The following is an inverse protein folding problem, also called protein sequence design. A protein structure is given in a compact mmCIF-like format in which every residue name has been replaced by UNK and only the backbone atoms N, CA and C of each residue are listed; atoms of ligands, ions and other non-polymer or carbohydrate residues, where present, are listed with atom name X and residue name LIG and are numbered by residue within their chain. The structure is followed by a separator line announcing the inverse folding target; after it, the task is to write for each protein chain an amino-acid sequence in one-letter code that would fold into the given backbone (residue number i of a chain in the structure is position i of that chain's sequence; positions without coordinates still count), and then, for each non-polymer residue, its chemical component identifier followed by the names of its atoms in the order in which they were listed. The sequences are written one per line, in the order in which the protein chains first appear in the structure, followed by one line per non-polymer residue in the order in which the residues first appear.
data_IF_721815334121
#
_entry.id   IF_721815334121
#
_cell.length_a   1.000
_cell.length_b   1.000
_cell.length_c   1.000
_cell.angle_alpha   90.00
_cell.angle_beta   90.00
_cell.angle_gamma   90.00
#
_symmetry.space_group_name_H-M   'P 1'
#
loop_
_entity.id
_entity.type
_entity.pdbx_description
1 polymer ?
#
# COMPACT_ATOMS: atom_id res chain seq x y z
N UNK A 1 21.96 2.84 0.04
CA UNK A 1 20.79 3.03 0.74
C UNK A 1 21.12 2.47 2.21
N UNK A 2 20.63 2.95 3.22
CA UNK A 2 21.36 2.80 4.49
C UNK A 2 20.91 1.79 4.96
N UNK A 3 21.53 1.16 6.03
CA UNK A 3 21.44 -0.77 6.76
C UNK A 3 20.75 0.25 8.68
N UNK A 4 19.95 -0.29 8.85
CA UNK A 4 19.46 -0.52 10.15
C UNK A 4 20.12 -1.45 11.16
N UNK A 5 20.15 -1.12 12.06
CA UNK A 5 20.83 -1.91 13.12
C UNK A 5 19.90 -3.39 13.31
N UNK A 6 20.58 -4.12 13.95
CA UNK A 6 19.92 -5.59 13.59
C UNK A 6 19.01 -5.87 14.69
N UNK A 7 19.11 -5.10 15.54
CA UNK A 7 18.01 -5.03 16.96
C UNK A 7 16.92 -4.19 16.58
N UNK A 8 16.72 -3.44 15.93
CA UNK A 8 16.21 -2.53 15.09
C UNK A 8 15.02 -3.31 14.68
N UNK A 9 16.08 -3.46 13.31
CA UNK A 9 15.31 -4.34 12.06
C UNK A 9 14.16 -5.47 12.99
N UNK A 10 15.03 -6.52 13.99
CA UNK A 10 13.96 -7.30 14.39
C UNK A 10 13.10 -7.05 15.86
N UNK A 11 12.62 -6.08 16.00
CA UNK A 11 12.12 -5.19 16.77
C UNK A 11 10.69 -4.82 15.39
N UNK A 12 11.33 -4.15 14.83
CA UNK A 12 10.49 -3.72 13.50
C UNK A 12 9.55 -4.85 12.90
N UNK A 13 10.01 -5.92 12.63
CA UNK A 13 9.51 -7.35 12.20
C UNK A 13 8.48 -7.78 12.60
N UNK A 14 9.03 -7.63 14.06
CA UNK A 14 8.11 -8.53 15.24
C UNK A 14 7.05 -7.39 15.43
N UNK A 15 7.05 -6.30 15.27
CA UNK A 15 5.81 -5.47 15.58
C UNK A 15 4.75 -5.41 14.14
N UNK A 16 5.13 -5.63 13.03
CA UNK A 16 4.60 -5.97 11.82
C UNK A 16 3.91 -6.93 11.61
N UNK A 17 4.41 -7.97 12.27
CA UNK A 17 4.37 -9.21 11.91
C UNK A 17 2.65 -9.37 13.66
N UNK A 18 2.66 -8.58 14.34
CA UNK A 18 2.27 -8.41 15.22
C UNK A 18 0.46 -7.46 14.72
N UNK A 19 1.03 -6.37 14.22
CA UNK A 19 0.02 -5.91 12.84
C UNK A 19 -0.97 -6.67 12.29
N UNK A 20 0.09 -7.70 11.27
CA UNK A 20 -0.89 -8.38 10.31
C UNK A 20 -1.90 -9.62 10.85
N UNK A 21 -1.52 -10.13 12.54
CA UNK A 21 -2.06 -10.68 13.45
C UNK A 21 -3.30 -10.16 13.76
N UNK A 22 -3.36 -8.49 14.02
CA UNK A 22 -4.31 -8.13 13.91
C UNK A 22 -5.22 -7.70 13.23
N UNK A 23 -4.79 -7.47 11.73
CA UNK A 23 -5.05 -7.10 10.56
C UNK A 23 -6.29 -8.63 10.27
N UNK A 24 -5.67 -9.33 10.21
CA UNK A 24 -5.90 -10.64 9.70
C UNK A 24 -7.87 -10.95 10.31
N UNK A 25 -7.67 -10.72 11.73
CA UNK A 25 -8.68 -10.42 12.26
C UNK A 25 -9.63 -9.01 12.39
N UNK A 26 -9.66 -8.68 11.49
CA UNK A 26 -10.66 -7.30 11.47
C UNK A 26 -10.20 -6.31 12.68
N UNK A 27 -9.48 -6.33 13.28
CA UNK A 27 -8.99 -5.60 14.51
C UNK A 27 -8.15 -4.17 13.85
N UNK A 28 -8.58 -3.01 13.22
CA UNK A 28 -7.81 -2.91 12.32
C UNK A 28 -7.16 -1.16 13.23
N UNK A 29 -7.78 -0.77 14.22
CA UNK A 29 -7.14 -0.52 15.19
C UNK A 29 -6.46 -0.56 15.75
N UNK A 30 -5.97 -2.18 16.67
CA UNK A 30 -4.32 -2.85 16.87
C UNK A 30 -3.56 -2.95 15.82
N UNK A 31 -4.22 -3.01 14.52
CA UNK A 31 -3.17 -3.13 13.30
C UNK A 31 -2.08 -1.48 13.32
N UNK A 32 -3.06 -0.93 13.40
CA UNK A 32 -2.29 0.44 12.69
C UNK A 32 -1.76 0.80 13.58
N UNK A 33 -2.19 0.40 15.19
CA UNK A 33 -1.30 0.91 16.59
C UNK A 33 -0.11 0.08 16.24
N UNK A 34 0.38 -1.20 16.17
CA UNK A 34 1.03 -2.36 16.07
C UNK A 34 2.29 -1.40 14.54
N UNK A 35 1.74 -1.30 13.44
CA UNK A 35 2.40 -0.44 12.46
C UNK A 35 2.64 1.17 13.18
N UNK A 36 1.96 1.69 13.51
CA UNK A 36 2.55 3.14 13.92
C UNK A 36 3.72 2.55 14.79
N UNK A 37 3.81 1.61 15.67
CA UNK A 37 5.29 1.67 16.69
C UNK A 37 6.22 1.19 15.86
N UNK A 38 6.34 0.59 14.61
CA UNK A 38 7.04 0.04 13.47
C UNK A 38 7.98 0.89 13.30
N UNK A 39 6.76 2.22 12.67
CA UNK A 39 7.03 3.39 11.69
C UNK A 39 8.42 4.14 13.10
N UNK A 40 7.91 3.75 14.09
CA UNK A 40 8.86 5.26 15.24
C UNK A 40 9.93 4.48 15.79
N UNK A 41 9.95 3.35 15.20
CA UNK A 41 11.57 3.06 15.02
C UNK A 41 12.34 3.17 14.24
N UNK A 42 11.79 3.70 13.35
CA UNK A 42 12.81 4.24 11.94
C UNK A 42 12.93 5.39 12.00
N UNK A 43 14.71 5.62 12.13
CA UNK A 43 15.44 6.59 12.19
C UNK A 43 14.98 8.14 11.12
N UNK A 44 15.06 9.14 11.36
CA UNK A 44 14.51 10.01 10.31
C UNK A 44 15.99 10.84 9.63
N UNK A 45 15.57 11.10 8.64
CA UNK A 45 13.98 10.88 7.22
C UNK A 45 13.44 9.53 7.30
N UNK A 46 12.53 9.17 7.91
CA UNK A 46 12.03 7.52 7.67
C UNK A 46 11.96 6.88 6.45
N UNK A 47 11.39 7.99 5.50
CA UNK A 47 11.48 8.02 3.88
C UNK A 47 12.79 7.08 3.26
N UNK A 48 13.63 7.49 4.24
CA UNK A 48 14.78 6.73 3.66
C UNK A 48 15.49 5.45 3.60
N UNK A 49 14.96 4.62 4.48
CA UNK A 49 14.93 3.66 4.56
C UNK A 49 13.68 2.81 3.56
N UNK A 50 14.14 1.17 3.42
CA UNK A 50 13.33 0.17 2.57
C UNK A 50 12.49 -0.19 3.41
N UNK A 51 12.46 -0.07 4.47
CA UNK A 51 11.63 -0.55 5.91
C UNK A 51 10.63 -0.16 5.97
N UNK A 52 10.46 1.40 5.60
CA UNK A 52 9.55 2.70 5.54
C UNK A 52 8.54 2.48 4.88
N UNK A 53 8.92 1.55 3.39
CA UNK A 53 7.90 1.54 2.30
C UNK A 53 7.23 0.52 3.02
N UNK A 54 7.52 -0.51 3.57
CA UNK A 54 6.69 -2.27 4.00
C UNK A 54 5.68 -1.54 4.94
N UNK A 55 6.01 -0.69 6.10
CA UNK A 55 5.16 -0.35 7.10
C UNK A 55 4.25 0.77 6.97
N UNK A 56 4.53 1.93 5.22
CA UNK A 56 3.95 2.66 4.93
C UNK A 56 2.70 1.54 4.05
N UNK A 57 2.96 0.78 3.51
CA UNK A 57 2.06 -0.42 2.79
C UNK A 57 1.05 -1.21 3.51
N UNK A 58 1.35 -1.19 4.98
CA UNK A 58 0.55 -1.93 5.96
C UNK A 58 -0.41 -0.76 6.48
N UNK A 59 0.05 0.65 6.45
CA UNK A 59 -0.63 1.56 7.27
C UNK A 59 -1.74 1.69 5.69
N UNK A 60 -1.40 2.18 4.83
CA UNK A 60 -1.99 2.15 4.45
C UNK A 60 -3.40 0.97 3.43
N UNK A 61 -2.57 0.24 3.93
CA UNK A 61 -3.91 -1.16 3.32
C UNK A 61 -5.11 -1.39 4.86
N UNK A 62 -4.28 -0.90 5.63
CA UNK A 62 -5.15 -1.06 7.22
C UNK A 62 -6.28 0.14 6.81
N UNK A 63 -5.91 1.33 6.73
CA UNK A 63 -6.99 2.07 6.58
C UNK A 63 -7.81 2.17 5.33
N UNK A 64 -7.51 1.34 3.89
CA UNK A 64 -8.47 1.36 3.14
C UNK A 64 -9.29 0.18 3.79
N UNK A 65 -9.08 -1.06 4.33
CA UNK A 65 -9.65 -2.14 5.00
C UNK A 65 -10.89 -1.65 5.84
N UNK A 66 -10.61 -0.64 6.16
CA UNK A 66 -11.20 0.43 7.80
C UNK A 66 -12.02 1.74 6.95
N UNK A 67 -12.35 1.17 5.69
CA UNK A 67 -13.13 2.31 4.80
C UNK A 67 -12.69 4.14 4.94
N UNK A 68 -11.10 4.05 5.79
CA UNK A 68 -10.56 5.34 6.07
C UNK A 68 -9.59 5.63 4.42
N UNK A 69 -10.85 6.14 3.50
CA UNK A 69 -9.59 6.23 2.49
C UNK A 69 -8.65 7.38 2.21
N UNK A 70 -9.13 8.54 3.06
CA UNK A 70 -8.26 9.31 2.72
C UNK A 70 -7.04 9.46 3.35
N UNK A 71 -7.09 8.75 4.48
CA UNK A 71 -6.14 8.66 5.16
C UNK A 71 -5.08 7.09 4.52
N UNK A 72 -5.56 6.65 3.62
CA UNK A 72 -5.18 5.50 2.94
C UNK A 72 -3.99 6.34 1.96
N UNK A 73 -4.75 7.16 1.28
CA UNK A 73 -4.20 7.79 -0.01
C UNK A 73 -3.10 8.06 0.33
N UNK A 74 -3.33 8.99 1.56
CA UNK A 74 -2.02 10.05 2.26
C UNK A 74 -0.58 8.81 2.39
N UNK A 75 -1.28 7.88 3.45
CA UNK A 75 -0.02 6.72 3.65
C UNK A 75 0.25 6.04 2.64
N UNK A 76 0.01 5.63 1.48
CA UNK A 76 0.51 5.46 0.17
C UNK A 76 0.96 6.03 -0.72
N UNK A 77 0.71 7.60 -0.81
CA UNK A 77 1.60 8.40 -1.15
C UNK A 77 2.97 8.70 -0.97
N UNK A 78 2.72 8.56 0.47
CA UNK A 78 4.09 8.45 1.30
C UNK A 78 4.93 7.52 1.08
N UNK A 79 4.45 6.52 0.72
CA UNK A 79 5.15 5.00 0.61
C UNK A 79 5.63 5.09 -0.61
N UNK A 80 5.01 5.68 -2.02
CA UNK A 80 5.69 5.97 -2.95
C UNK A 80 6.86 6.52 -3.06
N UNK A 81 7.20 7.21 -2.00
CA UNK A 81 8.88 8.30 -1.95
C UNK A 81 9.58 7.50 -1.40
N UNK A 82 9.09 6.04 -0.50
CA UNK A 82 10.33 5.23 -0.15
C UNK A 82 11.15 4.51 -1.12
N UNK A 83 12.38 4.17 -1.20
CA UNK A 83 13.23 3.56 -1.67
C UNK A 83 12.93 1.88 -2.25
N UNK A 84 12.50 1.75 -3.90
CA UNK A 84 11.82 0.46 -4.29
C UNK A 84 10.54 0.07 -4.64
N UNK A 85 9.60 0.93 -3.94
CA UNK A 85 8.99 1.14 -3.58
C UNK A 85 8.17 1.35 -5.10
N UNK A 86 8.28 2.64 -5.74
CA UNK A 86 7.56 3.37 -7.00
C UNK A 86 7.30 2.04 -7.82
N UNK A 87 7.64 0.87 -8.32
CA UNK A 87 7.29 -0.02 -9.43
C UNK A 87 6.22 -1.19 -8.67
N UNK A 88 5.86 -1.19 -7.06
CA UNK A 88 5.04 -2.13 -6.74
C UNK A 88 3.81 -2.28 -7.13
N UNK A 89 3.15 -2.99 -7.63
CA UNK A 89 2.12 -3.31 -7.78
C UNK A 89 0.83 -3.15 -7.16
N UNK A 90 1.32 -3.79 -6.14
CA UNK A 90 0.51 -3.82 -5.03
C UNK A 90 0.13 -1.98 -4.31
N UNK A 91 0.96 -1.42 -4.07
CA UNK A 91 0.63 -0.19 -3.66
C UNK A 91 -0.56 0.73 -4.58
N UNK A 92 0.51 0.86 -5.75
CA UNK A 92 -0.83 1.48 -7.17
C UNK A 92 -1.85 1.01 -7.34
N UNK A 93 -2.47 -0.24 -6.82
CA UNK A 93 -3.70 -0.90 -6.78
C UNK A 93 -4.51 -0.48 -5.89
N UNK A 94 -4.16 -0.44 -4.49
CA UNK A 94 -4.04 -0.09 -3.33
C UNK A 94 -4.68 1.24 -3.61
N UNK A 95 -3.97 2.20 -3.86
CA UNK A 95 -4.05 3.45 -4.12
C UNK A 95 -5.01 4.00 -4.99
N UNK A 96 -5.15 3.36 -6.24
CA UNK A 96 -6.22 3.60 -7.06
C UNK A 96 -7.24 3.25 -6.85
N UNK A 97 -7.59 2.00 -5.72
CA UNK A 97 -8.66 1.65 -5.03
C UNK A 97 -9.45 2.78 -3.85
N UNK A 98 -8.14 3.52 -3.17
CA UNK A 98 -8.77 3.85 -2.37
C UNK A 98 -8.94 5.38 -3.09
N UNK A 99 -8.66 5.60 -4.22
CA UNK A 99 -9.03 7.02 -4.81
C UNK A 99 -10.77 7.14 -5.25
N UNK A 100 -10.66 5.83 -5.98
CA UNK A 100 -12.02 5.27 -6.54
C UNK A 100 -12.97 5.66 -5.51
N UNK A 101 -12.65 5.13 -4.60
CA UNK A 101 -13.64 4.84 -3.20
C UNK A 101 -14.09 6.77 -2.82
N UNK A 102 -13.01 7.17 -2.90
CA UNK A 102 -13.55 9.10 -2.74
C UNK A 102 -14.07 9.63 -4.44
N UNK A 103 -14.33 8.99 -4.90
CA UNK A 103 -14.68 9.47 -6.32
C UNK A 103 -13.49 10.40 -7.52
N UNK A 104 -12.05 10.47 -6.97
CA UNK A 104 -11.16 10.74 -7.60
C UNK A 104 -10.83 10.13 -8.79
N UNK A 105 -12.11 9.71 -9.77
CA UNK A 105 -11.95 8.81 -10.90
C UNK A 105 -10.77 8.92 -11.62
N UNK A 106 -10.13 10.58 -11.87
CA UNK A 106 -8.83 10.36 -13.02
C UNK A 106 -7.43 10.04 -12.44
N UNK A 107 -7.32 10.12 -10.60
CA UNK A 107 -6.27 9.64 -9.89
C UNK A 107 -6.21 8.48 -9.66
N UNK A 108 -7.49 7.72 -9.73
CA UNK A 108 -7.89 6.20 -9.40
C UNK A 108 -7.05 5.55 -10.22
N UNK A 109 -7.85 6.42 -12.17
CA UNK A 109 -7.69 5.16 -13.09
C UNK A 109 -5.99 5.39 -13.71
N UNK A 110 -5.01 6.02 -13.27
CA UNK A 110 -3.90 6.36 -13.50
C UNK A 110 -3.17 5.23 -12.50
N UNK A 111 -3.35 5.54 -11.44
CA UNK A 111 -2.81 4.22 -9.96
C UNK A 111 -3.34 2.85 -10.89
N UNK A 112 -4.65 2.48 -11.02
CA UNK A 112 -4.63 1.46 -11.45
C UNK A 112 -4.53 0.92 -12.27
N UNK A 113 -3.85 1.60 -13.75
CA UNK A 113 -3.13 1.34 -14.49
C UNK A 113 -1.80 1.01 -15.09
N UNK A 114 -0.97 2.16 -13.94
CA UNK A 114 0.44 1.22 -13.39
C UNK A 114 0.53 0.07 -12.51
N UNK A 115 -0.55 0.23 -11.59
CA UNK A 115 -0.78 -1.30 -11.19
C UNK A 115 -1.11 -2.57 -12.29
N UNK A 116 -1.94 -2.34 -13.49
CA UNK A 116 -2.15 -3.41 -14.44
C UNK A 116 -0.47 -3.81 -15.25
N UNK A 117 0.07 -2.26 -15.35
CA UNK A 117 1.13 -2.73 -16.29
C UNK A 117 2.09 -3.19 -15.46
N UNK A 118 2.64 -3.29 -14.32
CA UNK A 118 3.18 -3.56 -13.29
C UNK A 118 2.92 -5.04 -13.04
N UNK A 119 2.13 -5.35 -12.74
CA UNK A 119 1.25 -6.83 -11.79
C UNK A 119 0.49 -7.29 -12.83
N UNK A 120 -0.26 -6.73 -14.23
CA UNK A 120 -0.82 -7.60 -14.47
C UNK A 120 -2.33 -7.82 -14.27
N UNK A 121 -3.30 -8.70 -15.00
CA UNK A 121 -4.85 -8.91 -14.85
C UNK A 121 -4.65 -9.47 -13.39
N UNK A 122 -4.35 -10.67 -13.01
CA UNK A 122 -4.29 -11.53 -12.04
C UNK A 122 -4.31 -10.45 -10.31
N UNK A 123 -3.78 -9.42 -10.20
CA UNK A 123 -3.97 -8.03 -9.20
C UNK A 123 -5.21 -7.91 -8.78
N UNK A 124 -6.04 -7.76 -9.98
CA UNK A 124 -7.72 -7.30 -9.89
C UNK A 124 -8.35 -8.67 -9.67
N UNK A 125 -7.75 -10.20 -10.08
CA UNK A 125 -8.59 -11.44 -10.08
C UNK A 125 -9.58 -11.68 -8.75
N UNK A 126 -9.21 -10.88 -7.83
CA UNK A 126 -10.02 -10.80 -6.34
C UNK A 126 -10.38 -9.62 -5.87
N UNK A 127 -10.55 -9.02 -6.86
CA UNK A 127 -10.87 -7.54 -6.61
C UNK A 127 -12.36 -7.33 -7.46
N UNK A 128 -13.22 -6.17 -6.54
CA UNK A 128 -14.03 -5.95 -7.22
C UNK A 128 -14.07 -4.94 -8.40
N UNK A 129 -14.95 -5.51 -9.47
CA UNK A 129 -14.79 -5.96 -11.05
C UNK A 129 -14.70 -4.40 -11.20
N UNK A 130 -15.01 -2.97 -10.83
CA UNK A 130 -15.45 -1.87 -11.07
C UNK A 130 -13.80 -1.08 -11.02
N UNK A 131 -12.76 -1.91 -10.60
CA UNK A 131 -11.83 -1.49 -10.57
C UNK A 131 -11.12 -1.55 -11.79
N UNK A 132 -10.75 -2.72 -12.36
CA UNK A 132 -10.60 -3.22 -13.26
C UNK A 132 -11.63 -2.82 -14.73
N UNK A 133 -12.43 -2.72 -14.71
CA UNK A 133 -13.56 -1.99 -15.40
C UNK A 133 -13.09 -0.79 -15.81
N UNK A 134 -13.04 0.30 -14.75
CA UNK A 134 -12.73 1.49 -14.69
C UNK A 134 -11.61 1.86 -15.68
N UNK A 135 -10.75 1.03 -16.25
CA UNK A 135 -9.43 1.02 -16.64
C UNK A 135 -9.10 0.14 -18.19
N UNK A 136 -10.86 -0.13 -18.07
CA UNK A 136 -10.50 -1.17 -19.47
C UNK A 136 -10.56 -0.67 -21.21
N UNK A 137 -11.05 0.39 -21.07
CA UNK A 137 -10.45 1.37 -22.52
C UNK A 137 -9.17 1.78 -22.21
N UNK A 138 -8.31 1.67 -21.38
CA UNK A 138 -7.08 2.48 -21.47
C UNK A 138 -6.16 0.86 -21.27
N UNK A 139 -5.97 -0.38 -21.07
CA UNK A 139 -5.45 -1.07 -21.11
C UNK A 139 -5.04 -1.93 -22.66
N UNK A 140 -6.17 -1.76 -23.81
CA UNK A 140 -5.54 -1.73 -24.92
C UNK A 140 -6.22 -3.07 -25.24
N UNK A 141 -5.74 -3.72 -26.48
CA UNK A 141 -6.72 -5.15 -26.88
C UNK A 141 -4.89 -5.20 -27.41
N UNK A 142 -4.00 -5.84 -26.44
CA UNK A 142 -2.57 -6.54 -27.31
C UNK A 142 -2.07 -7.62 -25.81
N UNK A 143 -2.87 -9.03 -25.76
CA UNK A 143 -2.76 -10.11 -25.47
C UNK A 143 -3.13 -10.98 -26.70
N UNK A 144 -2.51 -11.12 -27.58
CA UNK A 144 -2.51 -12.34 -28.53
C UNK A 144 -1.03 -12.82 -28.44
#
# INVERSE_FOLDING_TARGET
MPALDESVNTQLKELCAEGYRYYDTEDFEAALRAFYQAWLLLPKPQTDWIEAGWVLTAIGDTYYRSGKFQQAVHALRSCLHCPDINGNPFVHLRLGQALYEMQELTHARKELLKAYHSGGRMMFDNQPAQYLDSINDLIGEHSA
#
